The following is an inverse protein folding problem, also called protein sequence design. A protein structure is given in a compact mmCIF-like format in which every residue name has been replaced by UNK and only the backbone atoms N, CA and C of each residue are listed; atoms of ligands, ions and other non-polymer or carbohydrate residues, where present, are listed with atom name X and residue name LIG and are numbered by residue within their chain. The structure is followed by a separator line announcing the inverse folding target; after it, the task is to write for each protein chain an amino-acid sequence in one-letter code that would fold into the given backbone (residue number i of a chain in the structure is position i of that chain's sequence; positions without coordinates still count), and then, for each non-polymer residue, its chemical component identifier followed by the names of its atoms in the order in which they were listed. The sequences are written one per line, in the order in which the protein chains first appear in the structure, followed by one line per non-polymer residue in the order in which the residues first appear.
data_IF_729597575555
#
_entry.id   IF_729597575555
#
_cell.length_a   1.000
_cell.length_b   1.000
_cell.length_c   1.000
_cell.angle_alpha   90.00
_cell.angle_beta   90.00
_cell.angle_gamma   90.00
#
_symmetry.space_group_name_H-M   'P 1'
#
loop_
_entity.id
_entity.type
_entity.pdbx_description
1 polymer ?
#
# COMPACT_ATOMS: atom_id res chain seq x y z
N UNK A 1 68.12 -7.08 -73.20
CA UNK A 1 67.34 -6.27 -74.14
C UNK A 1 65.85 -7.02 -74.29
N UNK A 2 65.10 -6.39 -73.56
CA UNK A 2 63.31 -6.50 -72.97
C UNK A 2 63.35 -6.72 -71.89
N UNK A 3 62.72 -5.44 -71.67
CA UNK A 3 61.92 -5.13 -70.20
C UNK A 3 60.54 -6.31 -70.43
N UNK A 4 59.97 -6.24 -69.50
CA UNK A 4 58.60 -6.09 -69.10
C UNK A 4 57.89 -6.92 -67.96
N UNK A 5 57.87 -6.41 -66.81
CA UNK A 5 56.86 -5.80 -65.93
C UNK A 5 55.48 -6.14 -65.96
N UNK A 6 55.21 -5.95 -64.87
CA UNK A 6 53.54 -5.95 -64.13
C UNK A 6 52.45 -7.14 -64.38
N UNK A 7 52.08 -8.15 -63.29
CA UNK A 7 51.32 -7.25 -62.31
C UNK A 7 50.91 -8.01 -60.94
N UNK A 8 50.89 -7.53 -59.58
CA UNK A 8 50.06 -7.52 -58.86
C UNK A 8 48.86 -8.81 -58.78
N UNK A 9 48.88 -9.31 -57.05
CA UNK A 9 47.80 -9.58 -56.22
C UNK A 9 48.51 -10.01 -55.25
N UNK A 10 48.77 -9.25 -53.67
CA UNK A 10 48.85 -9.69 -52.59
C UNK A 10 47.30 -9.40 -52.47
N UNK A 11 46.99 -11.10 -51.77
CA UNK A 11 45.63 -11.09 -51.14
C UNK A 11 45.68 -10.77 -50.02
N UNK A 12 45.25 -9.74 -49.35
CA UNK A 12 45.20 -9.07 -48.12
C UNK A 12 44.31 -10.46 -47.09
N UNK A 13 45.24 -10.48 -46.36
CA UNK A 13 44.48 -11.13 -44.91
C UNK A 13 43.91 -10.08 -44.09
N UNK A 14 42.90 -10.18 -44.18
CA UNK A 14 41.43 -9.07 -44.14
C UNK A 14 40.88 -10.09 -42.70
N UNK A 15 41.32 -9.42 -41.74
CA UNK A 15 40.51 -9.40 -40.32
C UNK A 15 39.00 -9.44 -40.61
N UNK A 16 38.34 -10.40 -40.50
CA UNK A 16 37.05 -10.52 -40.11
C UNK A 16 36.99 -10.96 -39.35
N UNK A 17 36.20 -9.87 -38.03
CA UNK A 17 36.29 -10.32 -36.08
C UNK A 17 34.76 -11.33 -36.62
N UNK A 18 34.80 -12.57 -36.62
CA UNK A 18 34.44 -13.99 -36.07
C UNK A 18 33.77 -13.61 -34.63
N UNK A 19 32.97 -12.50 -34.68
CA UNK A 19 32.38 -12.19 -33.20
C UNK A 19 32.08 -13.44 -31.98
N UNK A 20 33.73 -13.65 -31.47
CA UNK A 20 33.23 -14.82 -30.08
C UNK A 20 31.84 -13.95 -29.30
N UNK A 21 30.81 -14.12 -29.60
CA UNK A 21 29.84 -14.29 -28.90
C UNK A 21 29.26 -15.80 -28.67
N UNK A 22 30.30 -16.47 -28.16
CA UNK A 22 29.61 -17.41 -27.18
C UNK A 22 28.24 -17.08 -26.53
N UNK A 23 27.24 -17.43 -27.01
CA UNK A 23 25.88 -16.98 -25.61
C UNK A 23 25.78 -17.85 -24.75
N UNK A 24 26.48 -17.19 -23.72
CA UNK A 24 25.90 -17.26 -22.17
C UNK A 24 24.49 -17.86 -22.51
N UNK A 25 23.65 -18.78 -21.63
CA UNK A 25 22.80 -18.93 -21.20
C UNK A 25 21.63 -17.63 -21.39
N UNK A 26 20.82 -17.98 -21.95
CA UNK A 26 20.13 -16.67 -22.37
C UNK A 26 19.69 -15.90 -20.68
N UNK A 27 20.14 -14.56 -20.34
CA UNK A 27 19.96 -14.45 -18.87
C UNK A 27 18.50 -13.99 -19.15
N UNK A 28 17.63 -14.92 -18.79
CA UNK A 28 15.94 -15.16 -18.31
C UNK A 28 16.32 -13.27 -18.23
N UNK A 29 15.21 -12.46 -18.55
CA UNK A 29 14.56 -11.53 -18.21
C UNK A 29 14.29 -11.95 -16.67
N UNK A 30 14.59 -10.96 -15.31
CA UNK A 30 14.78 -10.98 -14.26
C UNK A 30 13.05 -11.03 -14.14
N UNK A 31 13.06 -12.78 -13.52
CA UNK A 31 11.32 -12.76 -13.43
C UNK A 31 10.99 -12.54 -12.69
N UNK A 32 10.33 -10.98 -12.54
CA UNK A 32 9.87 -10.09 -11.32
C UNK A 32 9.30 -11.52 -10.63
N UNK A 33 10.59 -11.25 -9.14
CA UNK A 33 10.48 -12.27 -8.32
C UNK A 33 8.99 -11.79 -7.76
N UNK A 34 7.97 -12.71 -7.78
CA UNK A 34 6.64 -12.18 -7.08
C UNK A 34 6.98 -12.00 -6.31
N UNK A 35 6.55 -10.74 -5.37
CA UNK A 35 7.10 -10.59 -3.87
C UNK A 35 6.53 -11.32 -2.98
N UNK A 36 6.70 -11.98 -2.57
CA UNK A 36 6.00 -13.22 -1.60
C UNK A 36 5.97 -12.36 -0.08
N UNK A 37 4.41 -11.81 0.26
CA UNK A 37 4.42 -10.89 1.13
C UNK A 37 3.86 -11.95 2.40
N UNK A 38 4.55 -10.96 3.71
CA UNK A 38 4.12 -11.74 5.15
C UNK A 38 3.21 -12.38 5.29
N UNK A 39 2.53 -13.60 5.50
CA UNK A 39 2.16 -14.37 5.77
C UNK A 39 0.68 -14.74 4.56
N UNK A 40 1.48 -14.42 3.20
CA UNK A 40 0.32 -14.33 2.33
C UNK A 40 -0.74 -12.92 2.42
N UNK A 41 -0.27 -12.04 2.88
CA UNK A 41 -1.21 -11.20 2.91
C UNK A 41 -2.13 -10.94 4.10
N UNK A 42 -2.14 -12.07 4.96
CA UNK A 42 -2.78 -12.18 6.11
C UNK A 42 -2.34 -11.42 7.20
N UNK A 43 -1.24 -10.91 7.15
CA UNK A 43 -0.85 -9.95 8.33
C UNK A 43 -1.28 -8.63 8.05
N UNK A 44 -1.36 -7.65 8.97
CA UNK A 44 -1.53 -5.95 9.04
C UNK A 44 -0.42 -5.35 8.31
N UNK A 45 -0.03 -4.91 7.12
CA UNK A 45 1.35 -4.21 6.40
C UNK A 45 1.68 -2.93 7.57
N UNK A 46 0.67 -2.67 8.32
CA UNK A 46 1.04 -1.74 9.27
C UNK A 46 1.49 0.17 8.41
N UNK A 47 0.75 -0.71 7.27
CA UNK A 47 1.08 0.90 6.82
C UNK A 47 0.85 1.79 5.91
N UNK A 48 -0.97 2.01 6.77
CA UNK A 48 -2.14 3.11 6.51
C UNK A 48 -1.53 3.76 8.10
N UNK A 49 -1.83 5.66 8.00
CA UNK A 49 -2.06 5.92 8.66
C UNK A 49 -3.77 7.07 8.81
N UNK A 50 -3.84 7.77 9.55
CA UNK A 50 -5.25 8.81 9.02
C UNK A 50 -4.87 9.69 10.64
N UNK A 51 -5.29 11.16 10.32
CA UNK A 51 -5.21 11.89 11.57
C UNK A 51 -5.90 13.24 11.04
N UNK A 52 -5.90 13.97 11.71
CA UNK A 52 -5.89 15.31 11.51
C UNK A 52 -5.12 16.34 10.26
N UNK A 53 -3.79 15.38 10.13
CA UNK A 53 -2.81 16.09 9.07
C UNK A 53 -1.74 16.13 10.14
N UNK A 54 -1.87 17.10 11.36
CA UNK A 54 -0.65 17.16 12.10
C UNK A 54 -0.46 16.15 12.96
N UNK A 55 -1.40 15.04 13.08
CA UNK A 55 -0.63 13.52 13.98
C UNK A 55 -1.85 12.67 13.21
N UNK A 56 -0.57 11.60 13.17
CA UNK A 56 -1.18 10.84 11.97
C UNK A 56 -0.71 8.96 12.66
N UNK A 57 -1.99 8.54 13.14
CA UNK A 57 -1.80 7.23 13.53
C UNK A 57 -2.42 6.37 12.93
N UNK A 58 -2.29 4.65 13.06
CA UNK A 58 -2.42 3.59 12.68
C UNK A 58 -3.73 3.34 13.55
N UNK A 59 -4.00 4.13 15.25
CA UNK A 59 -4.89 4.68 15.57
C UNK A 59 -5.25 5.80 16.12
N UNK A 60 -6.41 6.10 15.48
CA UNK A 60 -6.80 8.12 15.90
C UNK A 60 -7.98 7.84 16.92
N UNK A 61 -7.95 8.44 17.83
CA UNK A 61 -9.00 8.37 18.22
C UNK A 61 -9.53 10.13 18.22
N UNK A 62 -10.96 10.21 18.12
CA UNK A 62 -11.82 11.93 18.04
C UNK A 62 -13.19 11.78 18.79
N UNK A 63 -13.40 12.60 19.37
CA UNK A 63 -14.52 12.71 20.20
C UNK A 63 -15.40 13.80 19.16
N UNK A 64 -16.46 13.60 18.82
CA UNK A 64 -17.55 14.02 18.07
C UNK A 64 -19.35 14.34 18.65
N UNK A 65 -20.18 15.62 18.93
CA UNK A 65 -21.38 15.85 18.60
C UNK A 65 -22.03 15.03 17.46
N UNK A 66 -23.28 14.36 17.42
CA UNK A 66 -23.87 14.21 16.55
C UNK A 66 -24.32 15.54 15.84
N UNK A 67 -24.44 15.12 14.44
CA UNK A 67 -25.02 15.89 13.62
C UNK A 67 -24.21 16.75 12.88
N UNK A 68 -22.73 16.02 13.28
CA UNK A 68 -21.39 16.90 12.49
C UNK A 68 -20.91 15.85 12.09
N UNK A 69 -19.93 17.02 10.94
CA UNK A 69 -19.09 15.88 9.85
C UNK A 69 -17.76 16.54 10.06
N UNK A 70 -16.90 15.49 10.16
CA UNK A 70 -15.09 15.44 10.06
C UNK A 70 -14.95 15.22 8.79
N UNK A 71 -13.60 15.85 8.66
CA UNK A 71 -12.69 15.14 7.68
C UNK A 71 -11.11 15.10 8.11
N UNK A 72 -10.84 13.68 7.96
CA UNK A 72 -9.59 13.06 8.30
C UNK A 72 -8.63 13.18 7.26
N UNK A 73 -7.39 13.22 7.35
CA UNK A 73 -6.24 13.09 6.43
C UNK A 73 -5.91 11.31 6.45
N UNK A 74 -5.46 10.72 5.49
CA UNK A 74 -4.99 9.12 5.11
C UNK A 74 -4.17 9.40 4.42
N UNK A 75 -3.18 8.42 4.79
CA UNK A 75 -1.95 7.92 4.06
C UNK A 75 -1.55 6.35 4.02
N UNK A 76 -1.15 6.17 2.78
CA UNK A 76 -1.03 4.65 2.69
C UNK A 76 0.49 4.87 2.33
N UNK A 77 1.48 4.00 3.16
CA UNK A 77 3.10 4.00 2.41
C UNK A 77 3.88 2.74 2.09
N UNK A 78 4.54 2.75 1.14
CA UNK A 78 5.18 1.66 0.75
C UNK A 78 6.14 1.42 1.59
N UNK A 79 6.08 0.47 3.11
CA UNK A 79 6.57 -0.10 4.02
C UNK A 79 7.25 -1.50 3.42
N UNK A 80 8.87 -1.23 3.91
CA UNK A 80 9.97 -2.48 3.24
C UNK A 80 9.16 -3.31 4.41
N UNK A 81 9.64 -4.86 3.96
CA UNK A 81 9.45 -5.71 4.40
C UNK A 81 10.43 -6.83 4.02
N UNK A 82 10.58 -7.65 5.00
CA UNK A 82 11.77 -9.29 4.77
C UNK A 82 10.95 -10.06 5.45
N UNK A 83 11.22 -11.29 4.15
CA UNK A 83 11.03 -12.62 3.88
C UNK A 83 12.40 -13.71 3.85
N UNK A 84 12.90 -14.24 5.27
CA UNK A 84 13.18 -14.95 5.69
C UNK A 84 12.99 -16.59 5.20
N UNK A 85 13.66 -17.45 4.71
CA UNK A 85 13.54 -19.14 4.40
C UNK A 85 14.54 -19.43 4.91
N UNK A 86 14.25 -21.02 5.63
CA UNK A 86 15.09 -21.31 6.45
C UNK A 86 16.57 -22.36 6.01
N UNK A 87 16.52 -21.21 4.64
CA UNK A 87 17.98 -21.88 4.09
C UNK A 87 19.00 -20.37 4.81
N UNK A 88 18.29 -19.58 5.12
CA UNK A 88 19.28 -18.41 5.26
C UNK A 88 19.03 -17.00 4.43
N UNK A 89 18.71 -17.48 3.46
CA UNK A 89 18.41 -16.90 2.19
C UNK A 89 17.17 -15.41 2.31
N UNK A 90 17.48 -14.46 2.04
CA UNK A 90 16.37 -13.46 2.96
C UNK A 90 15.95 -12.77 1.56
N UNK A 91 14.77 -12.56 1.24
CA UNK A 91 14.44 -11.01 0.20
C UNK A 91 13.93 -10.39 0.73
N UNK A 92 14.21 -8.77 0.51
CA UNK A 92 13.69 -7.64 0.43
C UNK A 92 12.62 -7.14 -0.30
N UNK A 93 11.48 -6.49 0.57
CA UNK A 93 10.13 -6.45 -0.63
C UNK A 93 9.54 -4.96 -0.20
N UNK A 94 8.57 -4.32 -0.76
CA UNK A 94 7.72 -3.11 -0.59
C UNK A 94 6.52 -3.78 -0.68
N UNK A 95 5.37 -3.28 -0.05
CA UNK A 95 4.34 -3.12 -0.14
C UNK A 95 3.34 -2.18 -1.03
N UNK A 96 3.29 -2.56 -2.45
CA UNK A 96 3.32 -1.20 -3.52
C UNK A 96 1.97 -1.55 -4.31
N UNK A 97 2.00 -0.82 -5.46
CA UNK A 97 1.02 -0.98 -6.48
C UNK A 97 -0.15 0.31 -6.19
N UNK A 98 -1.33 -0.64 -7.14
CA UNK A 98 -2.68 0.05 -6.82
C UNK A 98 -3.23 -0.14 -5.09
N UNK A 99 -3.82 0.37 -4.42
CA UNK A 99 -4.86 0.21 -3.24
C UNK A 99 -5.67 0.72 -3.43
N UNK A 100 -6.95 -0.18 -3.44
CA UNK A 100 -8.57 0.09 -2.96
C UNK A 100 -9.06 0.08 -1.72
N UNK A 101 -9.19 1.05 -1.08
CA UNK A 101 -9.58 2.04 0.64
C UNK A 101 -11.15 1.46 0.47
N UNK A 102 -11.53 0.65 1.69
CA UNK A 102 -12.88 0.64 2.20
C UNK A 102 -12.84 0.91 3.71
N UNK A 103 -14.21 1.31 3.90
CA UNK A 103 -14.31 1.66 5.26
C UNK A 103 -15.52 0.49 6.17
N UNK A 104 -14.99 -0.05 7.33
CA UNK A 104 -15.83 -0.86 7.75
C UNK A 104 -16.06 -0.55 9.39
N UNK A 105 -16.87 -1.19 10.35
CA UNK A 105 -17.50 -1.10 11.37
C UNK A 105 -16.86 -2.77 12.12
N UNK A 106 -16.49 -2.59 13.36
CA UNK A 106 -15.77 -3.55 14.40
C UNK A 106 -15.91 -2.78 15.55
N UNK A 107 -15.82 -4.37 16.76
CA UNK A 107 -15.55 -4.09 18.14
C UNK A 107 -13.65 -3.68 18.21
N UNK A 108 -13.41 -3.62 19.28
CA UNK A 108 -12.12 -3.32 19.48
C UNK A 108 -11.40 -4.27 19.21
N UNK A 109 -10.81 -4.68 18.26
CA UNK A 109 -10.08 -6.11 17.89
C UNK A 109 -8.46 -5.56 17.87
N UNK A 110 -7.94 -6.15 18.81
CA UNK A 110 -6.38 -6.17 18.78
C UNK A 110 -6.10 -7.62 17.97
N UNK A 111 -6.59 -7.64 16.39
CA UNK A 111 -5.87 -8.98 15.90
C UNK A 111 -4.94 -7.88 15.02
N UNK A 112 -3.80 -8.80 14.63
CA UNK A 112 -3.01 -8.58 13.74
C UNK A 112 -3.04 -8.89 12.77
N UNK A 113 -3.69 -10.27 12.42
CA UNK A 113 -4.23 -11.26 11.26
C UNK A 113 -5.37 -10.89 11.27
N UNK A 114 -5.53 -10.98 9.41
CA UNK A 114 -6.91 -10.52 8.90
C UNK A 114 -7.95 -11.22 8.96
N UNK A 115 -7.66 -12.83 8.73
CA UNK A 115 -8.75 -13.49 9.13
C UNK A 115 -9.59 -13.30 10.84
N UNK A 116 -8.87 -12.89 11.30
CA UNK A 116 -9.07 -12.62 12.91
C UNK A 116 -10.20 -11.49 12.86
N UNK A 117 -9.83 -10.23 12.16
CA UNK A 117 -10.08 -9.43 11.22
C UNK A 117 -11.39 -9.20 10.96
N UNK A 118 -11.28 -10.14 9.54
CA UNK A 118 -12.64 -10.02 9.17
C UNK A 118 -14.03 -10.66 9.31
N UNK A 119 -14.05 -11.37 10.09
CA UNK A 119 -15.13 -11.87 10.58
C UNK A 119 -15.80 -11.23 11.37
N UNK A 120 -15.48 -10.24 11.70
CA UNK A 120 -15.88 -9.22 12.75
C UNK A 120 -15.77 -7.80 11.99
N UNK A 121 -15.50 -7.62 10.82
CA UNK A 121 -16.12 -6.37 10.28
C UNK A 121 -17.31 -6.43 10.07
N UNK A 122 -18.46 -5.44 10.02
CA UNK A 122 -19.73 -5.19 9.49
C UNK A 122 -19.24 -3.48 8.60
N UNK A 123 -20.41 -3.72 7.52
CA UNK A 123 -20.52 -2.82 6.59
C UNK A 123 -21.06 -1.51 7.45
N UNK A 124 -20.45 -0.17 7.23
CA UNK A 124 -20.58 1.04 8.08
C UNK A 124 -21.93 1.10 8.15
N UNK A 125 -22.71 1.40 8.97
CA UNK A 125 -24.08 1.69 9.61
C UNK A 125 -24.22 2.68 11.02
N UNK A 126 -24.98 3.69 10.54
CA UNK A 126 -25.37 4.77 11.82
C UNK A 126 -24.17 5.74 11.52
N UNK A 127 -23.26 5.33 11.35
CA UNK A 127 -22.25 5.98 10.69
C UNK A 127 -22.22 6.97 8.75
N UNK A 128 -22.25 8.34 8.13
CA UNK A 128 -21.84 7.75 6.89
C UNK A 128 -20.69 8.62 6.44
N UNK A 129 -19.89 7.12 5.90
CA UNK A 129 -18.72 7.15 5.71
C UNK A 129 -18.16 7.30 4.10
N UNK A 130 -17.25 8.11 3.81
CA UNK A 130 -16.93 8.48 2.57
C UNK A 130 -15.08 9.01 2.21
N UNK A 131 -14.82 7.83 1.38
CA UNK A 131 -12.98 8.00 1.31
C UNK A 131 -12.90 8.75 -0.06
N UNK A 132 -12.04 9.77 0.00
CA UNK A 132 -11.73 9.97 -1.27
C UNK A 132 -10.23 10.48 -1.82
N UNK A 133 -9.48 9.52 -2.48
CA UNK A 133 -10.47 8.95 -3.80
C UNK A 133 -10.42 7.31 -2.87
N UNK A 134 -10.90 6.58 -3.63
CA UNK A 134 -11.20 5.26 -3.08
C UNK A 134 -10.13 4.16 -3.25
N UNK A 135 -9.56 4.61 -4.66
CA UNK A 135 -8.34 4.23 -4.95
C UNK A 135 -6.90 5.15 -4.76
N UNK A 136 -5.54 4.68 -4.48
CA UNK A 136 -4.34 5.15 -4.74
C UNK A 136 -3.34 4.48 -5.34
N UNK A 137 -2.37 4.67 -5.11
CA UNK A 137 -0.88 4.14 -5.98
C UNK A 137 -0.01 4.53 -5.21
N UNK A 138 0.66 3.43 -4.57
CA UNK A 138 1.76 3.13 -3.83
C UNK A 138 3.23 2.60 -3.78
N UNK A 139 4.35 3.32 -3.33
CA UNK A 139 5.89 2.85 -4.27
C UNK A 139 6.70 2.97 -3.28
N UNK A 140 7.94 3.03 -3.42
CA UNK A 140 8.79 3.74 -2.48
C UNK A 140 9.59 4.84 -2.42
N UNK A 141 9.22 5.58 -1.35
CA UNK A 141 9.10 7.17 -1.96
C UNK A 141 8.15 7.89 -2.66
N UNK A 142 6.82 7.58 -2.70
CA UNK A 142 5.74 8.19 -3.59
C UNK A 142 4.51 7.26 -2.27
N UNK A 143 3.76 8.06 -1.24
CA UNK A 143 2.64 8.16 -0.20
C UNK A 143 1.21 7.87 -1.23
N UNK A 144 0.21 7.10 -0.72
CA UNK A 144 -0.89 7.51 -1.60
C UNK A 144 -1.32 8.24 -0.49
N UNK A 145 -2.34 9.63 -0.78
CA UNK A 145 -2.71 9.95 0.34
C UNK A 145 -4.72 10.20 0.12
N UNK A 146 -5.33 10.13 0.57
CA UNK A 146 -6.68 10.19 1.09
C UNK A 146 -7.41 10.81 1.99
N UNK A 147 -8.98 10.98 1.67
CA UNK A 147 -9.25 11.61 2.98
C UNK A 147 -10.45 10.65 3.48
N UNK A 148 -11.12 10.97 4.41
CA UNK A 148 -11.97 10.25 5.43
C UNK A 148 -12.98 11.22 5.59
N UNK A 149 -14.14 11.81 4.70
CA UNK A 149 -15.09 12.19 5.47
C UNK A 149 -16.48 11.20 6.26
N UNK A 150 -16.47 11.57 7.37
CA UNK A 150 -17.29 11.04 8.37
C UNK A 150 -18.39 11.88 9.13
N UNK A 151 -19.51 11.71 8.67
CA UNK A 151 -20.45 12.27 9.19
C UNK A 151 -21.51 11.19 10.40
N UNK A 152 -21.87 12.18 11.52
CA UNK A 152 -22.38 11.32 12.59
C UNK A 152 -24.15 11.88 12.66
N UNK A 153 -24.88 12.19 11.91
CA UNK A 153 -25.55 12.94 11.72
C UNK A 153 -27.25 11.47 11.95
N UNK A 154 -26.20 10.24 12.00
CA UNK A 154 -27.06 9.08 12.30
C UNK A 154 -26.65 8.30 13.58
N UNK A 155 -25.76 9.01 13.86
CA UNK A 155 -25.01 8.27 15.55
C UNK A 155 -25.71 8.39 16.74
N UNK A 156 -25.63 7.33 17.11
CA UNK A 156 -26.09 7.31 19.03
C UNK A 156 -25.46 7.88 19.83
N UNK A 157 -25.85 8.78 20.51
CA UNK A 157 -24.98 9.62 21.97
C UNK A 157 -24.80 8.25 22.76
N UNK A 158 -23.22 9.14 22.86
CA UNK A 158 -22.78 7.45 23.88
C UNK A 158 -21.78 6.65 23.49
N UNK A 159 -22.59 6.29 22.25
CA UNK A 159 -21.68 5.21 21.41
C UNK A 159 -20.05 5.54 21.09
N UNK A 160 -19.38 4.71 21.00
CA UNK A 160 -18.53 4.61 20.37
C UNK A 160 -18.39 3.59 19.27
N UNK A 161 -18.16 4.43 18.47
CA UNK A 161 -17.78 3.52 17.23
C UNK A 161 -16.33 3.25 16.53
N UNK A 162 -15.66 2.12 16.30
CA UNK A 162 -14.43 1.58 15.73
C UNK A 162 -14.41 1.16 14.22
N UNK A 163 -14.51 2.52 13.50
CA UNK A 163 -14.05 2.43 12.49
C UNK A 163 -12.35 1.79 12.00
N UNK A 164 -13.24 1.41 10.95
CA UNK A 164 -11.53 0.14 9.87
C UNK A 164 -11.65 0.50 8.57
N UNK A 165 -10.44 1.40 8.43
CA UNK A 165 -9.99 2.02 7.12
C UNK A 165 -9.24 0.93 7.03
N UNK A 166 -9.58 -0.15 5.75
CA UNK A 166 -8.60 -1.15 4.91
C UNK A 166 -8.16 -0.80 3.83
N UNK A 167 -6.78 -0.96 3.43
CA UNK A 167 -6.22 -0.98 2.42
C UNK A 167 -6.03 -2.33 1.52
N UNK A 168 -6.38 -2.15 0.33
CA UNK A 168 -6.09 -3.98 -0.13
C UNK A 168 -5.50 -3.26 -1.62
N UNK A 169 -4.06 -4.04 -1.14
CA UNK A 169 -3.11 -3.94 -2.71
C UNK A 169 -3.40 -5.03 -3.75
N UNK A 170 -3.10 -4.50 -4.79
CA UNK A 170 -3.43 -5.62 -5.86
C UNK A 170 -3.19 -7.00 -5.69
N UNK A 171 -1.99 -6.78 -5.19
CA UNK A 171 -0.68 -8.26 -5.55
C UNK A 171 -1.43 -8.86 -3.72
N UNK A 172 -2.43 -8.44 -3.50
CA UNK A 172 -3.06 -9.35 -2.24
C UNK A 172 -2.73 -9.43 -0.51
N UNK A 173 -2.02 -8.05 -0.52
CA UNK A 173 -1.55 -7.73 1.21
C UNK A 173 -2.75 -6.70 1.48
N UNK A 174 -2.58 -6.68 3.07
CA UNK A 174 -3.55 -5.47 3.50
C UNK A 174 -3.12 -4.82 4.51
N UNK A 175 -3.51 -3.85 4.93
CA UNK A 175 -2.77 -3.04 5.76
C UNK A 175 -4.45 -2.30 6.32
N UNK A 176 -4.53 -1.79 7.83
CA UNK A 176 -5.46 -1.23 8.01
C UNK A 176 -4.92 -0.20 9.15
N UNK A 177 -6.13 1.27 9.50
CA UNK A 177 -5.66 1.99 11.02
C UNK A 177 -7.20 1.93 11.31
N UNK A 178 -7.22 2.15 12.16
CA UNK A 178 -8.28 2.74 13.51
C UNK A 178 -8.78 3.88 13.68
N UNK A 179 -10.05 4.36 13.21
CA UNK A 179 -10.71 5.53 13.99
C UNK A 179 -11.38 5.14 15.04
N UNK A 180 -11.02 5.56 16.55
CA UNK A 180 -12.55 5.60 17.65
C UNK A 180 -12.75 7.36 17.61
N UNK A 181 -14.06 6.81 16.97
CA UNK A 181 -15.16 8.17 17.12
C UNK A 181 -16.14 7.99 18.29
N UNK A 182 -15.94 8.76 19.43
CA UNK A 182 -16.58 8.60 20.38
C UNK A 182 -17.98 9.26 20.46
N UNK A 183 -19.05 9.67 20.18
CA UNK A 183 -20.37 10.62 20.34
C UNK A 183 -20.64 10.89 21.72
N UNK A 184 -20.23 12.18 21.77
CA UNK A 184 -20.69 13.00 22.57
C UNK A 184 -22.02 13.93 22.24
N UNK A 185 -22.51 14.33 23.54
CA UNK A 185 -23.78 15.31 23.53
C UNK A 185 -23.32 16.62 23.75
N UNK A 186 -23.92 17.54 22.00
CA UNK A 186 -23.77 18.87 22.91
C UNK A 186 -24.73 19.52 23.80
N UNK A 187 -24.22 19.55 25.24
CA UNK A 187 -25.17 20.86 25.58
C UNK A 187 -25.27 22.11 25.20
N UNK A 188 -25.93 22.58 24.85
CA UNK A 188 -26.71 23.93 24.45
C UNK A 188 -25.48 24.45 25.39
N UNK A 189 -24.66 25.34 24.63
CA UNK A 189 -24.15 26.35 25.34
C UNK A 189 -24.98 27.64 25.42
N UNK A 190 -26.08 27.84 25.94
CA UNK A 190 -26.78 29.16 26.23
C UNK A 190 -26.08 29.98 26.79
N UNK A 191 -25.86 30.70 26.05
CA UNK A 191 -25.09 32.23 26.54
C UNK A 191 -25.77 32.77 27.47
N UNK A 192 -25.21 33.61 28.15
CA UNK A 192 -26.26 34.52 29.29
C UNK A 192 -26.57 35.71 28.51
#
# INVERSE_FOLDING_TARGET
MRLETSLTLTIALLLLLASGCISGPSGGTPTESQAIHPGYGEFNAGNVLIGDGGVMRNHYGLVMPVNRTVTLKGIVFSREYRVSSENGSGTTGYYRGKVGLKAYLGDIVVSYAWSGLESRLEPVSELKVEIAPETVEVEPGKNGTFEVRIDTSGAVRGKTYYLYIVAFGEDGWKGWAVVEVKIWGNETVTSP
#
